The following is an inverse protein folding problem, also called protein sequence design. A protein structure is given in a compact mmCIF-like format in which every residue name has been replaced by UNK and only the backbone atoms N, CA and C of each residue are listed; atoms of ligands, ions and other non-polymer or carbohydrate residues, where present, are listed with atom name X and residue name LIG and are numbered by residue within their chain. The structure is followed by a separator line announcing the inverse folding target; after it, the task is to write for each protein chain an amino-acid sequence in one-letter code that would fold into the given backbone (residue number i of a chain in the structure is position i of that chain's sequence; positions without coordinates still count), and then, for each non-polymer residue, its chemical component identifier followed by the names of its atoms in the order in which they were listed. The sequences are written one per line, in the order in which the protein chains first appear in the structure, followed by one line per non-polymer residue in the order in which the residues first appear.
data_IF_121233536182
#
_entry.id   IF_121233536182
#
_cell.length_a   1.000
_cell.length_b   1.000
_cell.length_c   1.000
_cell.angle_alpha   90.00
_cell.angle_beta   90.00
_cell.angle_gamma   90.00
#
_symmetry.space_group_name_H-M   'P 1'
#
loop_
_entity.id
_entity.type
_entity.pdbx_description
1 polymer ?
#
# COMPACT_ATOMS: atom_id res chain seq x y z
N UNK A 1 24.85 14.76 -11.37
CA UNK A 1 25.45 14.21 -10.62
C UNK A 1 24.83 13.09 -9.34
N UNK A 2 24.35 12.02 -9.87
CA UNK A 2 23.37 10.80 -9.14
C UNK A 2 24.46 10.25 -8.70
N UNK A 3 24.76 10.18 -7.06
CA UNK A 3 25.36 9.79 -6.27
C UNK A 3 24.89 8.59 -5.93
N UNK A 4 25.88 7.34 -6.23
CA UNK A 4 25.04 5.89 -5.77
C UNK A 4 25.36 5.68 -4.24
N UNK A 5 24.26 5.50 -3.39
CA UNK A 5 24.56 5.30 -1.75
C UNK A 5 24.14 3.76 -2.16
N UNK A 6 25.45 2.77 -1.23
CA UNK A 6 24.70 1.81 -0.61
C UNK A 6 24.77 1.45 0.99
N UNK A 7 23.93 0.66 1.56
CA UNK A 7 24.02 0.35 3.02
C UNK A 7 25.28 -0.26 3.25
N UNK A 8 26.20 -0.19 4.17
CA UNK A 8 27.16 -1.35 4.94
C UNK A 8 26.13 -2.22 5.65
N UNK A 9 27.43 -3.00 5.96
CA UNK A 9 26.64 -4.05 6.89
C UNK A 9 26.67 -3.69 8.38
N UNK A 10 25.83 -4.07 9.12
CA UNK A 10 26.13 -4.12 10.86
C UNK A 10 25.71 -5.19 11.38
N UNK A 11 26.47 -5.98 12.63
CA UNK A 11 25.74 -6.93 13.21
C UNK A 11 25.01 -7.08 14.18
N UNK A 12 23.67 -7.63 13.94
CA UNK A 12 22.19 -7.86 14.19
C UNK A 12 22.04 -9.00 15.00
N UNK A 13 21.66 -9.01 16.01
CA UNK A 13 20.75 -10.40 16.57
C UNK A 13 19.33 -10.58 16.34
N UNK A 14 18.51 -9.86 15.39
CA UNK A 14 17.62 -10.52 14.66
C UNK A 14 17.45 -11.07 13.23
N UNK A 15 16.96 -12.12 13.20
CA UNK A 15 16.56 -12.81 12.29
C UNK A 15 15.27 -11.72 11.21
N UNK A 16 15.79 -11.76 9.55
CA UNK A 16 15.27 -11.76 9.01
C UNK A 16 13.55 -11.89 8.74
N UNK A 17 13.58 -12.99 9.61
CA UNK A 17 12.17 -13.11 9.90
C UNK A 17 10.55 -12.67 10.85
N UNK A 18 11.91 -11.99 11.54
CA UNK A 18 11.49 -11.98 13.71
C UNK A 18 11.50 -10.28 13.44
N UNK A 19 11.82 -9.57 12.15
CA UNK A 19 11.66 -7.97 11.52
C UNK A 19 10.35 -7.86 11.76
N UNK A 20 10.20 -6.23 12.43
CA UNK A 20 8.95 -5.88 12.23
C UNK A 20 8.46 -5.08 11.35
N UNK A 21 7.98 -5.46 10.03
CA UNK A 21 7.63 -3.90 8.85
C UNK A 21 6.40 -3.38 9.16
N UNK A 22 5.85 -3.15 10.53
CA UNK A 22 4.69 -2.28 10.29
C UNK A 22 5.35 -0.70 10.52
N UNK A 23 4.56 0.23 9.74
CA UNK A 23 5.00 1.43 9.37
C UNK A 23 3.77 2.16 9.43
N UNK A 24 3.87 3.76 9.62
CA UNK A 24 2.61 4.85 9.60
C UNK A 24 3.10 5.63 8.81
N UNK A 25 1.78 4.96 7.83
CA UNK A 25 1.79 6.40 6.65
C UNK A 25 1.31 7.36 6.98
N UNK A 26 0.05 7.57 7.85
CA UNK A 26 -0.90 8.85 8.35
C UNK A 26 -0.70 8.88 9.73
N UNK A 27 -1.32 10.03 10.81
CA UNK A 27 -1.22 9.98 12.23
C UNK A 27 -2.18 8.89 12.85
N UNK A 28 -3.32 8.54 11.70
CA UNK A 28 -4.52 7.48 11.94
C UNK A 28 -4.07 6.13 11.40
N UNK A 29 -3.49 6.22 10.76
CA UNK A 29 -3.24 4.59 9.62
C UNK A 29 -1.64 4.00 9.53
N UNK A 30 -2.10 2.81 9.96
CA UNK A 30 -0.45 2.12 10.30
C UNK A 30 -0.92 1.13 9.36
N UNK A 31 0.50 0.71 8.61
CA UNK A 31 0.34 -0.16 7.57
C UNK A 31 0.78 -1.25 7.65
N UNK A 32 0.99 -2.60 8.00
CA UNK A 32 1.30 -4.10 8.70
C UNK A 32 3.06 -4.00 7.13
N UNK A 33 3.23 -3.70 6.22
CA UNK A 33 4.02 -3.51 5.39
C UNK A 33 4.45 -2.15 4.58
N UNK A 34 4.86 -1.60 4.82
CA UNK A 34 5.53 -0.14 4.22
C UNK A 34 5.79 -0.08 2.60
N UNK A 35 4.37 -0.60 2.09
CA UNK A 35 4.50 -0.89 0.57
C UNK A 35 3.20 0.25 0.51
N UNK A 36 2.97 1.19 -0.57
CA UNK A 36 1.81 1.83 -1.49
C UNK A 36 2.21 2.12 -2.78
N UNK A 37 1.01 2.00 -3.82
CA UNK A 37 1.03 1.52 -4.78
C UNK A 37 0.81 3.63 -5.19
N UNK A 38 1.74 3.78 -6.20
CA UNK A 38 1.93 4.99 -7.20
C UNK A 38 0.35 5.10 -7.68
N UNK A 39 -0.44 6.43 -7.61
CA UNK A 39 -1.62 6.94 -7.77
C UNK A 39 -1.32 7.46 -9.30
N UNK A 40 -1.28 6.24 -10.33
CA UNK A 40 -1.50 5.95 -11.42
C UNK A 40 -2.43 5.17 -12.37
N UNK A 41 -3.02 5.84 -13.52
CA UNK A 41 -4.43 5.23 -14.44
C UNK A 41 -3.08 3.81 -14.88
N UNK A 42 -2.08 3.61 -14.98
CA UNK A 42 -1.46 2.21 -15.67
C UNK A 42 -1.02 1.26 -14.48
N UNK A 43 -0.95 1.69 -12.85
CA UNK A 43 -0.42 0.97 -11.99
C UNK A 43 -1.44 0.62 -10.88
N UNK A 44 -2.77 1.32 -10.39
CA UNK A 44 -3.78 1.24 -9.62
C UNK A 44 -5.20 1.37 -9.97
N UNK A 45 -5.83 0.29 -9.88
CA UNK A 45 -7.33 0.22 -10.47
C UNK A 45 -7.85 -0.77 -8.39
N UNK A 46 -8.92 -0.60 -8.87
CA UNK A 46 -9.59 -1.40 -7.66
C UNK A 46 -9.12 -2.91 -7.81
N UNK A 47 -9.06 -3.43 -8.91
CA UNK A 47 -8.12 -5.13 -8.75
C UNK A 47 -6.88 -5.11 -7.69
N UNK A 48 -5.92 -4.38 -8.53
CA UNK A 48 -4.77 -4.33 -7.64
C UNK A 48 -5.31 -3.79 -6.18
N UNK A 49 -5.77 -2.87 -5.99
CA UNK A 49 -6.04 -2.34 -4.44
C UNK A 49 -6.57 -3.78 -3.60
N UNK A 50 -7.27 -4.43 -4.49
CA UNK A 50 -7.88 -5.49 -3.50
C UNK A 50 -7.12 -6.75 -3.27
N UNK A 51 -6.20 -6.95 -4.16
CA UNK A 51 -4.69 -7.52 -3.66
C UNK A 51 -3.71 -6.94 -2.63
N UNK A 52 -3.62 -5.86 -2.94
CA UNK A 52 -2.77 -5.19 -2.05
C UNK A 52 -2.96 -5.06 -1.10
N UNK A 53 -4.26 -4.78 -0.36
CA UNK A 53 -5.31 -4.63 0.71
C UNK A 53 -5.17 -5.98 1.55
N UNK A 54 -5.71 -7.12 0.61
CA UNK A 54 -5.15 -8.11 1.22
C UNK A 54 -4.62 -8.77 1.83
N UNK A 55 -2.58 -7.97 1.65
CA UNK A 55 -1.35 -8.50 2.11
C UNK A 55 -1.00 -7.58 3.09
N UNK A 56 -1.88 -6.50 3.41
CA UNK A 56 -0.98 -5.61 4.68
C UNK A 56 -1.05 -4.48 4.37
N UNK A 57 -0.87 -4.09 3.26
CA UNK A 57 -0.55 -2.80 1.72
C UNK A 57 -1.86 -2.20 1.86
N UNK A 58 -1.49 -0.87 1.18
CA UNK A 58 -2.21 0.43 0.32
C UNK A 58 -2.08 0.76 -0.84
N UNK A 59 -3.47 0.63 -1.21
CA UNK A 59 -3.22 0.93 -2.87
C UNK A 59 -4.48 2.69 -3.14
N UNK A 60 -3.60 3.10 -4.16
CA UNK A 60 -4.09 4.67 -4.15
C UNK A 60 -4.63 4.64 -5.53
N UNK A 61 -5.95 4.35 -5.55
CA UNK A 61 -6.98 5.14 -6.60
C UNK A 61 -6.42 6.15 -7.69
N UNK A 62 -6.10 6.15 -8.77
CA UNK A 62 -5.65 7.44 -9.80
C UNK A 62 -6.89 8.37 -9.57
N UNK A 63 -6.63 9.61 -10.36
CA UNK A 63 -7.60 10.55 -10.19
C UNK A 63 -8.30 11.49 -11.76
N UNK A 64 -7.35 10.47 -12.89
CA UNK A 64 -7.54 10.87 -13.84
C UNK A 64 -9.05 10.09 -14.46
N UNK A 65 -10.30 10.57 -13.30
CA UNK A 65 -11.73 9.84 -13.88
C UNK A 65 -12.31 11.15 -12.89
N UNK A 66 -13.74 11.24 -13.31
CA UNK A 66 -14.59 12.27 -12.39
C UNK A 66 -14.94 11.58 -11.11
N UNK A 67 -15.02 12.58 -10.17
CA UNK A 67 -15.14 11.84 -8.44
C UNK A 67 -16.15 11.13 -8.83
N UNK A 68 -17.11 11.14 -9.07
CA UNK A 68 -18.49 9.75 -8.88
C UNK A 68 -17.85 8.56 -9.37
N UNK A 69 -16.96 8.40 -10.43
CA UNK A 69 -16.24 7.16 -11.15
C UNK A 69 -15.52 6.51 -9.87
N UNK A 70 -13.92 7.87 -9.34
CA UNK A 70 -13.46 7.47 -8.62
C UNK A 70 -14.21 6.83 -7.11
N UNK A 71 -14.83 7.86 -6.52
CA UNK A 71 -15.75 6.80 -5.61
C UNK A 71 -16.60 5.40 -5.96
N UNK A 72 -17.02 5.69 -7.06
CA UNK A 72 -17.25 4.26 -7.61
C UNK A 72 -16.77 2.92 -7.37
N UNK A 73 -15.18 3.31 -7.43
CA UNK A 73 -14.08 2.67 -7.77
C UNK A 73 -13.69 2.22 -5.87
N UNK A 74 -13.82 3.51 -4.77
CA UNK A 74 -13.54 2.50 -3.71
C UNK A 74 -14.18 2.01 -3.03
N UNK A 75 -15.87 2.21 -2.84
CA UNK A 75 -16.80 1.59 -2.32
C UNK A 75 -17.63 0.75 -3.19
N UNK A 76 -17.77 0.89 -4.51
CA UNK A 76 -18.65 -0.34 -4.97
C UNK A 76 -17.49 -1.49 -5.82
N UNK A 77 -16.63 -1.27 -6.05
CA UNK A 77 -15.50 -1.85 -6.36
C UNK A 77 -14.32 -2.74 -5.16
N UNK A 78 -14.13 -1.60 -4.57
CA UNK A 78 -12.61 -2.42 -3.58
C UNK A 78 -13.35 -2.65 -1.93
N UNK A 79 -14.45 -1.96 -1.82
CA UNK A 79 -15.06 -2.46 -0.62
C UNK A 79 -15.60 -3.83 -0.62
N UNK A 80 -16.30 -4.06 -1.58
CA UNK A 80 -17.23 -5.16 -1.77
C UNK A 80 -16.41 -6.29 -1.92
N UNK A 81 -15.01 -6.39 -2.72
CA UNK A 81 -14.34 -7.34 -2.90
C UNK A 81 -13.24 -8.04 -1.61
N UNK A 82 -13.06 -6.48 -0.45
CA UNK A 82 -12.45 -7.19 0.68
C UNK A 82 -13.11 -7.76 1.96
N UNK A 83 -14.81 -7.63 2.01
CA UNK A 83 -15.27 -8.38 3.22
C UNK A 83 -15.27 -7.32 3.69
N UNK A 84 -15.49 -7.84 5.48
CA UNK A 84 -15.95 -7.03 6.56
C UNK A 84 -14.04 -6.76 7.12
N UNK A 85 -13.45 -7.48 6.68
CA UNK A 85 -11.70 -7.51 7.25
C UNK A 85 -11.07 -5.89 6.33
N UNK A 86 -11.55 -4.47 7.12
CA UNK A 86 -11.23 -3.36 6.99
C UNK A 86 -9.81 -3.94 8.42
N UNK A 87 -8.83 -3.38 8.76
CA UNK A 87 -8.39 -3.80 9.67
C UNK A 87 -8.43 -2.92 10.91
#
# INVERSE_FOLDING_TARGET
MLEIFAMTIKLTEVLPRDVILESKLTKGIVLKVPFLSAAMDTVTEAETTKVMVRNGDVGVIYKNMPPKEQIGEVRDRVKAGIGHKSP
#
